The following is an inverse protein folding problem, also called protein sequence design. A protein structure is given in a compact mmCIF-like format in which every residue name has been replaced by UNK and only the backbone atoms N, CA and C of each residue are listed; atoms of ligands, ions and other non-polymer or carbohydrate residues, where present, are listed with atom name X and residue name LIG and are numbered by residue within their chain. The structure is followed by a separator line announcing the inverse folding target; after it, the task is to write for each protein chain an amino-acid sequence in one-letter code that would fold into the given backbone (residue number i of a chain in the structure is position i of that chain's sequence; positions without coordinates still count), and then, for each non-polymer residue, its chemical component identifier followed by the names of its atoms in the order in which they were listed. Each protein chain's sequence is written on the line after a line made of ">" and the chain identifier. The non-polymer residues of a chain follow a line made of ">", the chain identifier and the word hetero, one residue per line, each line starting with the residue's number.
data_IF_497784917411
#
_entry.id   IF_497784917411
#
_cell.length_a   1.000
_cell.length_b   1.000
_cell.length_c   1.000
_cell.angle_alpha   90.00
_cell.angle_beta   90.00
_cell.angle_gamma   90.00
#
_symmetry.space_group_name_H-M   'P 1'
#
loop_
_entity.id
_entity.type
_entity.pdbx_description
1 polymer ?
#
# COMPACT_ATOMS: atom_id res chain seq x y z
N UNK A 1 0.21 14.26 8.99
CA UNK A 1 0.98 13.68 10.30
C UNK A 1 1.58 12.01 10.05
N UNK A 2 0.24 11.02 9.53
CA UNK A 2 0.62 9.41 9.58
C UNK A 2 1.64 9.47 8.33
N UNK A 3 2.01 10.08 7.16
CA UNK A 3 2.61 10.09 6.15
C UNK A 3 4.22 10.17 6.81
N UNK A 4 4.48 11.65 7.80
CA UNK A 4 5.39 11.35 7.59
C UNK A 4 6.14 10.33 8.99
N UNK A 5 5.21 10.15 9.58
CA UNK A 5 5.60 8.89 10.78
C UNK A 5 5.86 7.78 9.93
N UNK A 6 5.40 7.42 8.72
CA UNK A 6 5.94 6.04 8.00
C UNK A 6 6.97 6.26 7.28
N UNK A 7 6.76 7.36 6.77
CA UNK A 7 7.82 7.74 6.04
C UNK A 7 9.36 8.39 6.45
N UNK A 8 9.34 9.08 8.16
CA UNK A 8 10.32 9.52 8.50
C UNK A 8 10.64 10.97 7.91
N UNK A 9 9.59 11.43 7.49
CA UNK A 9 9.75 12.65 6.67
C UNK A 9 9.40 13.82 7.25
N UNK A 10 9.79 14.72 7.58
CA UNK A 10 10.05 16.20 7.86
C UNK A 10 8.72 17.26 7.23
N UNK A 11 7.72 16.78 5.93
CA UNK A 11 7.04 17.34 5.72
C UNK A 11 5.78 18.54 6.35
N UNK A 12 5.48 19.58 6.14
CA UNK A 12 5.08 20.66 7.06
C UNK A 12 3.44 20.21 6.77
N UNK A 13 2.83 19.47 7.52
CA UNK A 13 1.81 19.22 8.61
C UNK A 13 1.35 20.46 8.50
N UNK A 14 0.57 21.35 7.79
CA UNK A 14 -0.43 22.29 8.90
C UNK A 14 -1.81 21.53 8.78
N UNK A 15 -2.39 22.34 9.79
CA UNK A 15 -3.84 22.04 9.73
C UNK A 15 -4.48 22.92 8.86
N UNK A 16 -3.94 23.09 7.68
CA UNK A 16 -5.19 24.16 6.50
C UNK A 16 -5.62 22.42 5.44
N UNK A 17 -6.96 23.28 5.47
CA UNK A 17 -7.58 22.75 3.79
C UNK A 17 -6.66 22.93 2.85
N UNK A 18 -6.55 22.23 2.14
CA UNK A 18 -5.34 22.00 1.06
C UNK A 18 -4.21 22.17 1.32
N UNK A 19 -3.73 21.26 2.09
CA UNK A 19 -1.97 21.17 2.98
C UNK A 19 -1.44 21.11 1.52
N UNK A 20 -1.67 19.63 0.81
CA UNK A 20 -0.70 19.11 -0.30
C UNK A 20 -1.86 19.61 -1.68
N UNK A 21 -1.23 20.06 -2.60
CA UNK A 21 -1.50 20.49 -3.65
C UNK A 21 -1.05 19.27 -4.99
N UNK A 22 0.11 18.90 -5.09
CA UNK A 22 0.54 18.17 -5.55
C UNK A 22 0.94 16.76 -4.45
N UNK A 23 0.76 15.42 -5.38
CA UNK A 23 1.17 14.55 -4.27
C UNK A 23 2.15 14.26 -3.93
N UNK A 24 2.95 13.92 -2.73
CA UNK A 24 3.97 13.83 -1.97
C UNK A 24 4.59 12.46 -2.01
N UNK A 25 5.05 11.97 -2.76
CA UNK A 25 5.74 10.02 -3.00
C UNK A 25 6.74 10.45 -2.19
N UNK A 26 6.85 9.09 -1.23
CA UNK A 26 7.74 8.89 -0.67
C UNK A 26 8.50 7.14 -0.94
N UNK A 27 9.66 7.01 -0.98
CA UNK A 27 9.62 5.31 -0.95
C UNK A 27 10.25 4.94 0.64
N UNK A 28 9.75 3.74 1.20
CA UNK A 28 9.76 3.38 2.89
C UNK A 28 10.33 2.02 2.66
N UNK A 29 10.18 1.02 3.11
CA UNK A 29 10.84 -0.22 3.70
C UNK A 29 9.57 -0.86 4.74
N UNK A 30 8.81 -2.00 4.32
CA UNK A 30 8.24 -2.56 5.55
C UNK A 30 8.82 -3.48 5.87
N UNK A 31 8.44 -3.88 7.33
CA UNK A 31 9.19 -5.24 8.13
C UNK A 31 9.76 -6.33 7.34
N UNK A 32 9.28 -6.77 6.31
CA UNK A 32 9.91 -7.82 5.49
C UNK A 32 10.72 -7.31 4.81
N UNK A 33 11.18 -5.75 5.04
CA UNK A 33 12.41 -5.33 3.57
C UNK A 33 11.79 -4.93 2.50
N UNK A 34 10.24 -5.37 2.19
CA UNK A 34 9.98 -5.16 0.81
C UNK A 34 9.71 -3.54 0.47
N UNK A 35 10.54 -2.53 -0.43
CA UNK A 35 10.37 -1.23 -0.39
C UNK A 35 9.31 -0.71 -1.27
N UNK A 36 8.61 -0.09 -0.93
CA UNK A 36 6.79 0.54 -1.13
C UNK A 36 7.40 2.06 -1.71
N UNK A 37 6.46 2.71 -2.47
CA UNK A 37 6.06 4.01 -2.30
C UNK A 37 5.12 4.73 -1.74
N UNK A 38 5.15 5.30 -0.91
CA UNK A 38 3.87 5.55 -0.36
C UNK A 38 3.56 7.21 -0.71
N UNK A 39 2.20 7.55 -1.75
CA UNK A 39 1.96 8.46 -1.85
C UNK A 39 0.67 9.35 -1.11
N UNK A 40 1.11 10.72 -0.49
CA UNK A 40 -0.05 11.66 0.17
C UNK A 40 -0.74 12.60 -0.79
N UNK A 41 -2.09 12.24 -1.04
CA UNK A 41 -3.00 12.63 -1.48
C UNK A 41 -3.79 14.11 -0.81
N UNK A 42 -4.02 14.90 -1.73
CA UNK A 42 -5.11 16.07 -0.98
C UNK A 42 -5.94 15.33 0.04
N UNK A 43 -6.32 15.96 1.23
CA UNK A 43 -7.38 15.53 2.05
C UNK A 43 -8.55 16.17 1.24
N UNK A 44 -9.56 14.74 1.28
CA UNK A 44 -11.30 15.42 0.80
C UNK A 44 -11.80 16.27 1.90
N UNK A 45 -12.66 16.88 1.35
CA UNK A 45 -13.43 17.81 1.78
C UNK A 45 -14.76 17.69 1.21
N UNK A 46 -15.68 17.89 2.24
CA UNK A 46 -17.23 17.73 2.24
C UNK A 46 -17.32 19.10 1.14
N UNK A 47 -18.05 18.66 0.46
CA UNK A 47 -18.84 19.20 -0.88
C UNK A 47 -17.59 20.37 -1.55
N UNK A 48 -16.61 19.32 -2.42
CA UNK A 48 -15.37 19.71 -3.25
C UNK A 48 -16.30 20.74 -4.34
N UNK A 49 -16.14 21.94 -4.51
CA UNK A 49 -16.70 22.50 -5.88
C UNK A 49 -16.36 21.64 -6.98
N UNK A 50 -17.46 21.37 -7.78
CA UNK A 50 -17.12 21.23 -9.34
C UNK A 50 -16.22 21.30 -10.17
N UNK A 51 -15.19 22.87 -10.02
CA UNK A 51 -14.60 23.31 -10.58
C UNK A 51 -13.32 22.53 -10.13
N UNK A 52 -12.89 22.23 -8.85
CA UNK A 52 -11.82 22.16 -8.21
C UNK A 52 -11.56 20.44 -8.46
N UNK A 53 -12.37 19.11 -8.67
CA UNK A 53 -12.49 18.18 -9.35
C UNK A 53 -11.65 18.22 -10.37
N UNK A 54 -12.22 18.97 -11.31
CA UNK A 54 -10.86 19.14 -12.36
C UNK A 54 -9.18 19.47 -11.89
N UNK A 55 -8.97 20.15 -11.13
CA UNK A 55 -7.52 20.46 -10.86
C UNK A 55 -7.40 19.10 -10.10
N UNK A 56 -8.02 18.43 -9.32
CA UNK A 56 -7.63 16.86 -8.50
C UNK A 56 -7.62 15.69 -9.96
N UNK A 57 -8.35 15.61 -10.62
CA UNK A 57 -7.87 14.57 -11.79
C UNK A 57 -6.68 14.10 -11.91
N UNK A 58 -5.72 14.96 -11.02
CA UNK A 58 -3.72 14.26 -11.94
C UNK A 58 -3.70 13.34 -10.21
N UNK A 59 -4.27 13.81 -9.09
CA UNK A 59 -4.23 13.22 -8.24
C UNK A 59 -4.93 11.79 -7.46
N UNK A 60 -6.05 12.09 -8.40
CA UNK A 60 -6.81 11.16 -8.34
C UNK A 60 -6.82 10.02 -9.21
N UNK A 61 -5.91 10.20 -9.93
CA UNK A 61 -5.12 9.22 -10.99
C UNK A 61 -4.37 8.28 -10.08
N UNK A 62 -3.35 9.17 -9.73
CA UNK A 62 -2.50 8.00 -8.81
C UNK A 62 -3.16 6.63 -7.68
N UNK A 63 -4.55 7.53 -7.05
CA UNK A 63 -5.41 6.49 -6.46
C UNK A 63 -5.97 5.64 -7.20
N UNK A 64 -6.19 5.47 -8.45
CA UNK A 64 -7.04 4.50 -9.24
C UNK A 64 -5.57 3.76 -9.83
N UNK A 65 -4.26 4.31 -9.55
CA UNK A 65 -3.14 3.30 -10.04
C UNK A 65 -2.70 2.76 -8.81
N UNK A 66 -2.75 2.84 -7.42
CA UNK A 66 -2.61 2.50 -6.15
C UNK A 66 -2.62 0.77 -6.20
N UNK A 67 -1.39 0.02 -5.86
CA UNK A 67 -1.96 -1.46 -5.43
C UNK A 67 -2.69 -1.60 -4.15
N UNK A 68 -2.75 -0.52 -3.08
CA UNK A 68 -3.44 -0.56 -1.88
C UNK A 68 -3.40 0.77 -1.74
N UNK A 69 -4.78 1.10 -1.89
CA UNK A 69 -5.11 2.49 -0.81
C UNK A 69 -5.90 2.54 0.64
N UNK A 70 -5.01 3.27 1.10
CA UNK A 70 -4.96 3.57 3.00
C UNK A 70 -6.09 4.49 3.22
N UNK A 71 -7.76 4.42 3.19
CA UNK A 71 -8.56 5.28 3.87
C UNK A 71 -8.53 5.97 5.22
N UNK A 72 -7.77 7.16 5.34
CA UNK A 72 -7.63 7.25 6.97
C UNK A 72 -8.45 7.86 7.51
N UNK A 73 -9.20 7.83 8.66
CA UNK A 73 -10.16 8.19 8.86
C UNK A 73 -9.86 9.09 10.42
N UNK A 74 -10.54 9.90 10.64
CA UNK A 74 -10.31 11.13 12.41
C UNK A 74 -11.26 10.65 12.73
N UNK A 75 -10.68 9.77 14.00
CA UNK A 75 -11.14 8.87 15.21
C UNK A 75 -12.16 10.14 15.97
N UNK A 76 -11.28 11.12 15.99
CA UNK A 76 -11.79 12.16 16.94
C UNK A 76 -12.98 13.28 16.83
N UNK A 77 -13.50 13.29 14.99
CA UNK A 77 -14.25 13.85 14.39
C UNK A 77 -15.69 13.29 14.36
N UNK A 78 -16.40 14.27 14.75
CA UNK A 78 -17.63 13.52 15.23
C UNK A 78 -18.63 13.83 13.61
N UNK A 79 -18.00 14.06 12.67
CA UNK A 79 -18.73 13.98 11.07
C UNK A 79 -17.73 12.97 10.65
N UNK A 80 -16.85 12.06 11.24
CA UNK A 80 -16.22 10.84 10.69
C UNK A 80 -16.86 9.90 9.60
N UNK A 81 -18.14 9.37 10.12
CA UNK A 81 -18.78 8.74 9.32
C UNK A 81 -19.22 9.50 8.39
N UNK A 82 -19.83 10.24 8.01
CA UNK A 82 -20.26 11.97 6.80
C UNK A 82 -19.19 11.91 6.23
N UNK A 83 -18.02 12.32 6.43
CA UNK A 83 -16.53 12.13 5.56
C UNK A 83 -16.13 11.01 4.87
N UNK A 84 -16.17 9.75 5.76
CA UNK A 84 -16.06 8.20 4.99
C UNK A 84 -16.91 7.92 4.08
N UNK A 85 -18.45 8.75 4.20
CA UNK A 85 -19.84 8.59 2.87
C UNK A 85 -18.85 9.20 2.04
N UNK A 86 -18.87 10.40 2.09
CA UNK A 86 -17.80 11.78 0.99
C UNK A 86 -17.33 11.09 0.35
N UNK A 87 -15.96 10.00 0.75
CA UNK A 87 -15.06 10.15 0.34
C UNK A 87 -15.03 8.52 -0.61
N UNK A 88 -16.19 7.86 -0.13
CA UNK A 88 -16.67 6.65 -0.43
C UNK A 88 -17.70 6.85 -2.14
N UNK A 89 -18.19 8.04 -2.46
CA UNK A 89 -18.89 8.66 -3.58
C UNK A 89 -17.76 9.12 -4.41
N UNK A 90 -16.65 9.33 -3.71
CA UNK A 90 -15.77 10.22 -4.93
C UNK A 90 -15.03 8.95 -5.49
N UNK A 91 -14.82 7.92 -4.63
CA UNK A 91 -14.08 6.64 -4.98
C UNK A 91 -14.54 5.88 -6.12
N UNK A 92 -16.31 5.76 -6.10
CA UNK A 92 -17.38 5.01 -7.14
C UNK A 92 -17.22 6.39 -8.50
N UNK A 93 -17.10 7.41 -8.33
CA UNK A 93 -16.93 8.48 -9.46
C UNK A 93 -15.53 8.26 -9.94
N UNK A 94 -14.65 8.25 -9.40
CA UNK A 94 -13.68 7.67 -10.21
C UNK A 94 -13.72 6.10 -10.81
N UNK A 95 -14.37 5.59 -10.52
CA UNK A 95 -14.37 3.90 -10.79
C UNK A 95 -13.64 2.65 -10.18
N UNK A 96 -13.65 3.09 -8.52
CA UNK A 96 -13.18 2.50 -7.82
C UNK A 96 -14.45 2.03 -7.34
N UNK A 97 -15.03 0.68 -7.38
CA UNK A 97 -16.60 0.22 -6.78
C UNK A 97 -16.14 -0.64 -5.77
N UNK A 98 -17.13 -0.94 -4.85
CA UNK A 98 -17.26 -1.67 -3.75
C UNK A 98 -16.64 -3.20 -4.12
N UNK A 99 -16.69 -3.68 -4.95
CA UNK A 99 -15.53 -4.77 -4.96
C UNK A 99 -13.90 -4.65 -5.18
N UNK A 100 -13.82 -3.75 -5.91
CA UNK A 100 -12.36 -3.18 -5.87
C UNK A 100 -11.94 -2.64 -4.49
N UNK A 101 -13.13 -2.00 -3.54
CA UNK A 101 -12.55 -1.55 -2.79
C UNK A 101 -12.07 -2.64 -1.60
N UNK A 102 -12.92 -3.73 -1.53
CA UNK A 102 -12.97 -5.04 -0.99
C UNK A 102 -11.56 -5.70 -0.96
N UNK A 103 -11.01 -5.35 -2.12
CA UNK A 103 -9.46 -5.82 -2.41
C UNK A 103 -8.72 -4.87 -2.45
N UNK A 104 -8.32 -3.77 -2.56
CA UNK A 104 -7.68 -2.94 -2.34
C UNK A 104 -7.20 -1.81 -1.56
N UNK A 105 -8.49 -1.59 -0.14
CA UNK A 105 -8.81 -0.74 0.56
C UNK A 105 -8.48 -1.26 1.72
N UNK A 106 -7.89 -0.68 2.64
CA UNK A 106 -7.79 -0.42 4.12
C UNK A 106 -8.11 0.62 4.93
N UNK A 107 -9.07 0.47 5.97
CA UNK A 107 -9.47 1.46 6.77
C UNK A 107 -8.70 1.51 8.07
N UNK A 108 -8.03 3.08 8.41
CA UNK A 108 -6.91 3.62 9.34
C UNK A 108 -8.08 4.16 10.08
N UNK A 109 -8.19 4.03 11.44
CA UNK A 109 -8.63 4.76 12.47
C UNK A 109 -7.37 5.65 13.10
N UNK A 110 -7.32 6.99 12.68
CA UNK A 110 -6.12 7.36 13.03
C UNK A 110 -6.86 8.90 14.48
N UNK A 111 -5.85 8.97 15.14
CA UNK A 111 -6.33 10.31 16.22
C UNK A 111 -6.59 9.30 17.41
N UNK A 112 -6.47 7.99 17.23
CA UNK A 112 -7.03 7.07 18.73
C UNK A 112 -6.42 7.17 20.09
N UNK A 113 -5.54 8.18 20.09
CA UNK A 113 -4.94 8.88 21.20
C UNK A 113 -5.77 10.25 22.07
N UNK A 114 -6.58 10.68 21.12
CA UNK A 114 -8.06 11.26 21.58
C UNK A 114 -9.11 11.52 21.39
N UNK A 115 -9.09 9.90 20.90
CA UNK A 115 -10.95 9.65 20.40
C UNK A 115 -11.57 9.19 21.72
N UNK A 116 -12.42 10.40 22.47
CA UNK A 116 -13.25 9.84 23.98
C UNK A 116 -14.08 8.47 23.74
N UNK A 117 -14.59 8.22 22.18
CA UNK A 117 -15.77 7.42 22.44
C UNK A 117 -15.14 6.18 21.31
N UNK A 118 -15.10 4.79 21.77
CA UNK A 118 -15.66 3.87 20.54
C UNK A 118 -16.41 4.30 19.41
N UNK A 119 -15.48 4.61 18.57
CA UNK A 119 -16.84 4.70 17.39
C UNK A 119 -17.21 3.76 17.13
N UNK A 120 -18.49 3.84 16.52
CA UNK A 120 -19.20 2.39 16.49
C UNK A 120 -19.10 3.01 14.75
N UNK A 121 -18.63 1.79 14.12
CA UNK A 121 -18.49 2.21 12.67
C UNK A 121 -19.42 0.73 12.22
N UNK A 122 -20.49 1.09 12.31
CA UNK A 122 -21.22 -0.12 11.38
C UNK A 122 -21.39 0.09 9.59
N UNK A 123 -20.72 1.54 9.94
CA UNK A 123 -20.57 1.45 8.04
C UNK A 123 -19.52 1.00 7.12
N UNK A 124 -18.49 0.29 7.75
CA UNK A 124 -17.30 0.56 7.26
C UNK A 124 -17.79 -1.40 7.00
N UNK A 125 -18.24 -1.95 5.94
CA UNK A 125 -18.59 -3.31 5.58
C UNK A 125 -17.47 -3.73 4.55
N UNK A 126 -17.21 -2.71 3.67
CA UNK A 126 -16.12 -2.90 2.60
C UNK A 126 -14.44 -2.33 3.07
N UNK A 127 -13.65 -2.87 1.98
CA UNK A 127 -12.63 -3.03 1.77
C UNK A 127 -11.58 -4.33 3.13
N UNK A 128 -10.71 -4.55 2.85
CA UNK A 128 -9.67 -5.89 2.76
C UNK A 128 -10.64 -6.98 3.35
N UNK A 129 -12.11 -6.98 3.25
CA UNK A 129 -12.56 -7.55 4.26
C UNK A 129 -12.87 -7.62 5.21
N UNK A 130 -13.44 -6.21 5.57
CA UNK A 130 -14.11 -5.39 6.76
C UNK A 130 -12.43 -5.34 7.97
N UNK A 131 -11.33 -5.82 7.48
CA UNK A 131 -10.38 -4.84 8.15
C UNK A 131 -9.99 -3.53 8.42
N UNK A 132 -9.87 -3.73 9.83
CA UNK A 132 -9.48 -1.57 9.76
C UNK A 132 -8.72 -1.95 10.77
N UNK A 133 -7.73 -0.72 10.77
CA UNK A 133 -6.68 -0.66 12.19
C UNK A 133 -6.69 0.91 12.64
N UNK A 134 -6.53 0.52 14.15
CA UNK A 134 -6.60 1.94 14.95
C UNK A 134 -5.11 2.59 15.29
N UNK A 135 -4.80 3.80 14.77
CA UNK A 135 -3.40 3.94 15.40
C UNK A 135 -3.65 5.34 15.75
N UNK A 136 -2.45 5.62 16.53
CA UNK A 136 -2.24 7.23 16.67
C UNK A 136 -0.86 7.29 15.87
N UNK A 137 -0.93 8.32 14.79
CA UNK A 137 -0.13 9.20 13.92
C UNK A 137 1.11 9.84 14.82
N UNK A 138 0.84 10.40 16.21
CA UNK A 138 1.03 11.59 17.13
C UNK A 138 1.68 10.96 17.91
N UNK A 139 1.07 9.29 18.76
CA UNK A 139 2.28 8.50 19.68
C UNK A 139 3.17 7.56 19.39
N UNK A 140 2.57 7.02 17.52
CA UNK A 140 2.74 5.84 17.14
C UNK A 140 2.00 4.54 17.50
N UNK A 141 1.24 4.67 18.53
CA UNK A 141 0.29 3.49 18.96
C UNK A 141 -0.03 2.88 17.40
N UNK A 142 -0.38 1.65 17.32
CA UNK A 142 -0.93 0.54 15.98
C UNK A 142 -0.57 0.91 15.03
N UNK A 143 0.79 1.82 15.10
CA UNK A 143 1.41 2.06 13.51
C UNK A 143 2.56 0.80 12.80
N UNK A 144 2.88 0.31 14.26
CA UNK A 144 3.38 -1.03 13.85
C UNK A 144 2.57 -2.01 13.14
N UNK A 145 1.24 -2.43 14.10
CA UNK A 145 0.26 -2.96 13.23
C UNK A 145 -0.27 -2.91 12.09
N UNK A 146 -0.10 -1.62 12.01
CA UNK A 146 -0.65 -1.19 10.45
C UNK A 146 0.18 -1.65 9.53
N UNK A 147 1.89 -1.42 9.31
CA UNK A 147 2.89 -1.89 9.03
C UNK A 147 2.95 -3.07 8.35
N UNK A 148 2.40 -4.15 9.40
CA UNK A 148 2.46 -5.56 9.21
C UNK A 148 1.29 -5.93 8.67
N UNK A 149 -0.08 -5.21 8.60
CA UNK A 149 -0.90 -5.41 7.64
C UNK A 149 -0.54 -5.43 6.12
N UNK A 150 -0.18 -4.18 6.62
CA UNK A 150 0.72 -3.65 4.94
C UNK A 150 1.22 -4.25 3.84
N UNK A 151 2.26 -5.29 4.87
CA UNK A 151 3.27 -6.24 4.30
C UNK A 151 2.62 -7.51 4.06
N UNK A 152 1.87 -7.93 4.84
CA UNK A 152 0.95 -9.12 5.02
C UNK A 152 -0.02 -8.99 3.64
N UNK A 153 -0.69 -7.83 3.00
CA UNK A 153 -1.10 -7.48 2.12
C UNK A 153 -0.36 -8.07 1.15
N UNK A 154 0.71 -7.31 0.57
CA UNK A 154 1.56 -7.80 -0.27
C UNK A 154 2.06 -9.04 -0.17
N UNK A 155 2.59 -9.94 1.00
CA UNK A 155 2.65 -10.76 0.56
C UNK A 155 1.95 -12.25 0.11
N UNK A 156 0.18 -11.68 0.70
CA UNK A 156 -0.49 -12.68 0.18
C UNK A 156 -0.55 -12.67 -1.82
N UNK A 157 -0.26 -11.41 -1.93
CA UNK A 157 -0.18 -11.42 -3.80
C UNK A 157 0.85 -11.50 -4.42
N UNK A 158 2.28 -12.22 -3.72
CA UNK A 158 3.22 -12.36 -3.80
C UNK A 158 2.93 -14.12 -4.67
N UNK A 159 3.66 -14.35 -5.80
CA UNK A 159 3.84 -15.56 -6.63
C UNK A 159 4.93 -16.14 -6.00
N UNK A 160 4.86 -17.44 -5.22
CA UNK A 160 5.67 -18.21 -4.85
C UNK A 160 6.13 -19.18 -6.04
N UNK A 161 7.16 -19.03 -6.52
CA UNK A 161 8.09 -19.23 -7.58
C UNK A 161 9.39 -20.10 -7.41
N UNK A 162 9.63 -21.58 -8.27
CA UNK A 162 10.83 -21.95 -8.37
C UNK A 162 11.27 -21.71 -9.55
N UNK A 163 12.65 -21.24 -9.82
CA UNK A 163 13.56 -20.92 -10.54
C UNK A 163 14.83 -21.49 -10.51
N UNK A 164 15.20 -22.14 -11.50
CA UNK A 164 16.77 -22.99 -11.79
C UNK A 164 17.15 -21.77 -12.67
N UNK A 165 18.19 -21.63 -12.48
CA UNK A 165 19.15 -20.76 -12.99
C UNK A 165 20.69 -21.55 -13.40
N UNK A 166 21.04 -21.20 -14.63
CA UNK A 166 22.24 -22.03 -15.09
C UNK A 166 23.72 -20.90 -14.50
N UNK A 167 24.62 -21.51 -14.57
CA UNK A 167 25.94 -20.47 -13.71
C UNK A 167 26.37 -19.74 -14.55
N UNK A 168 25.66 -19.82 -16.25
CA UNK A 168 26.27 -18.47 -16.67
C UNK A 168 25.11 -17.19 -16.64
N UNK A 169 24.16 -17.57 -16.01
CA UNK A 169 22.95 -16.50 -15.50
C UNK A 169 23.12 -15.70 -14.28
N UNK A 170 24.98 -16.04 -13.63
CA UNK A 170 25.17 -15.69 -12.15
C UNK A 170 23.86 -13.80 -11.73
N UNK A 171 24.57 -13.19 -12.58
CA UNK A 171 23.44 -11.81 -12.65
C UNK A 171 21.66 -12.06 -12.16
N UNK A 172 21.26 -13.07 -13.00
CA UNK A 172 19.62 -13.19 -12.59
C UNK A 172 19.61 -13.26 -11.01
N UNK A 173 20.32 -14.55 -10.65
CA UNK A 173 20.57 -14.89 -8.97
C UNK A 173 20.83 -13.27 -8.32
N UNK A 174 21.70 -12.47 -8.37
CA UNK A 174 21.93 -11.68 -7.45
C UNK A 174 20.82 -10.41 -7.47
N UNK A 175 19.99 -10.55 -9.15
CA UNK A 175 18.98 -10.07 -9.15
C UNK A 175 18.26 -10.34 -8.13
N UNK A 176 17.42 -11.65 -7.59
CA UNK A 176 16.45 -12.37 -7.12
C UNK A 176 16.99 -11.66 -5.73
N UNK A 177 18.06 -12.05 -5.38
CA UNK A 177 18.13 -11.58 -3.40
C UNK A 177 17.95 -9.90 -3.60
N UNK A 178 17.87 -9.40 -4.52
CA UNK A 178 17.66 -7.60 -4.63
C UNK A 178 16.44 -7.49 -4.27
N UNK A 179 15.58 -8.48 -5.02
CA UNK A 179 14.16 -7.96 -5.75
C UNK A 179 12.79 -8.86 -5.17
N UNK A 180 13.30 -10.30 -4.56
CA UNK A 180 12.47 -10.51 -4.36
C UNK A 180 12.99 -11.46 -2.53
N UNK A 181 11.51 -12.00 -1.94
CA UNK A 181 11.89 -12.63 -0.74
C UNK A 181 12.17 -14.21 -1.16
N UNK A 182 13.72 -14.42 -0.69
CA UNK A 182 14.29 -15.96 -0.98
C UNK A 182 13.70 -17.09 -0.08
N UNK A 183 12.99 -17.57 0.31
CA UNK A 183 12.51 -18.94 1.00
C UNK A 183 13.54 -19.98 0.95
N UNK A 184 14.38 -20.32 -0.04
CA UNK A 184 14.99 -21.34 -0.35
C UNK A 184 16.12 -21.05 -1.52
N UNK A 185 17.43 -21.64 -0.99
CA UNK A 185 18.46 -21.35 -2.23
C UNK A 185 19.12 -22.38 -2.15
N UNK A 186 19.21 -23.10 -2.91
CA UNK A 186 20.49 -24.42 -3.22
C UNK A 186 21.43 -24.54 -4.32
N UNK A 187 22.62 -25.12 -4.45
CA UNK A 187 23.23 -25.88 -5.95
C UNK A 187 22.29 -27.43 -6.07
N UNK A 188 22.08 -27.94 -7.51
CA UNK A 188 21.97 -28.69 -7.67
C UNK A 188 23.57 -29.62 -7.94
N UNK A 189 23.56 -30.79 -8.63
CA UNK A 189 25.04 -31.87 -9.11
C UNK A 189 25.21 -31.22 -10.46
N UNK A 190 24.28 -30.23 -10.86
CA UNK A 190 24.96 -30.12 -12.45
C UNK A 190 25.16 -28.60 -12.39
N UNK A 191 25.29 -27.87 -11.00
CA UNK A 191 25.84 -26.63 -10.50
C UNK A 191 25.04 -25.34 -11.07
N UNK A 192 23.60 -25.89 -10.87
CA UNK A 192 22.65 -25.26 -11.43
C UNK A 192 21.98 -24.50 -10.20
N UNK A 193 22.19 -23.35 -9.68
CA UNK A 193 21.75 -22.73 -8.61
C UNK A 193 19.87 -22.73 -8.50
N UNK A 194 19.01 -23.44 -7.99
CA UNK A 194 17.34 -23.63 -7.33
C UNK A 194 17.31 -22.21 -6.36
N UNK A 195 16.22 -21.62 -6.44
CA UNK A 195 15.67 -20.12 -6.00
C UNK A 195 14.57 -20.76 -6.10
N UNK A 196 13.87 -20.66 -4.73
CA UNK A 196 12.59 -20.80 -4.48
C UNK A 196 12.61 -19.42 -3.51
N UNK A 197 11.43 -18.59 -4.26
CA UNK A 197 11.19 -16.81 -3.75
C UNK A 197 9.89 -16.88 -4.29
N UNK A 198 9.62 -15.71 -2.92
CA UNK A 198 8.21 -15.00 -3.37
C UNK A 198 9.05 -13.79 -4.36
N UNK A 199 8.03 -13.47 -5.33
CA UNK A 199 7.83 -12.42 -6.21
C UNK A 199 6.86 -11.68 -6.34
N UNK A 200 6.98 -10.06 -6.21
CA UNK A 200 5.67 -9.43 -6.47
C UNK A 200 5.36 -9.70 -8.29
N UNK A 201 3.85 -9.75 -8.15
CA UNK A 201 3.79 -9.35 -9.72
C UNK A 201 4.65 -8.24 -10.75
N UNK A 202 5.08 -7.23 -9.93
CA UNK A 202 6.25 -6.27 -10.76
C UNK A 202 7.10 -7.00 -10.92
N UNK A 203 7.86 -7.75 -10.05
CA UNK A 203 9.45 -8.06 -10.10
C UNK A 203 9.15 -9.08 -11.00
N UNK A 204 8.45 -10.32 -10.98
CA UNK A 204 8.13 -11.28 -11.80
C UNK A 204 8.30 -10.70 -13.30
N UNK A 205 7.47 -9.82 -13.84
CA UNK A 205 7.43 -9.33 -14.83
C UNK A 205 8.49 -8.79 -15.18
N UNK A 206 9.40 -7.98 -14.48
CA UNK A 206 10.79 -7.00 -14.81
C UNK A 206 11.72 -8.77 -15.08
N UNK A 207 11.21 -9.59 -14.09
CA UNK A 207 12.20 -10.55 -13.99
C UNK A 207 12.27 -11.46 -15.29
N UNK A 208 11.40 -11.94 -16.20
CA UNK A 208 10.78 -12.51 -17.22
C UNK A 208 11.52 -11.46 -18.34
N UNK A 209 11.28 -9.92 -18.54
CA UNK A 209 11.92 -8.93 -19.24
C UNK A 209 13.35 -9.27 -19.17
N UNK A 210 13.92 -9.21 -18.31
CA UNK A 210 15.60 -9.15 -18.37
C UNK A 210 16.33 -10.48 -18.81
N UNK A 211 15.37 -11.72 -18.25
CA UNK A 211 15.84 -13.22 -18.54
C UNK A 211 14.72 -14.06 -19.11
N UNK A 212 13.95 -14.10 -20.65
CA UNK A 212 12.92 -14.48 -21.00
C UNK A 212 13.48 -15.90 -20.97
N UNK A 213 14.49 -16.32 -21.25
CA UNK A 213 15.05 -17.75 -21.24
C UNK A 213 14.74 -18.78 -19.73
N UNK A 214 14.50 -17.48 -18.70
CA UNK A 214 14.53 -18.39 -17.49
C UNK A 214 13.37 -18.47 -17.07
N UNK A 215 12.82 -19.52 -16.55
CA UNK A 215 11.37 -19.71 -16.35
C UNK A 215 11.09 -19.89 -14.63
N UNK A 216 10.14 -18.91 -14.12
CA UNK A 216 10.32 -18.96 -12.68
C UNK A 216 8.31 -19.76 -12.99
N UNK A 217 8.63 -20.80 -12.44
CA UNK A 217 7.42 -21.83 -12.26
C UNK A 217 6.82 -21.37 -10.68
N UNK A 218 5.51 -21.49 -10.79
CA UNK A 218 4.33 -21.16 -9.68
C UNK A 218 4.76 -22.32 -8.86
N UNK A 219 5.02 -22.87 -7.68
CA UNK A 219 4.29 -23.62 -6.61
C UNK A 219 3.70 -24.25 -6.30
#
# INVERSE_FOLDING_TARGET
>A
TLFNRLTGANVLSKDMLFATLDPTMRGMFLPSGRQIVLADTVGFISALPTELVEAFKSTLEEVVQADLILHVHDMSSDLCSEEASDVSAVLDDIGIDEQSRDDHLLHIFNKADIADKAVDIPFIQTGLNGRTIKCSALSGSGVDDLLNQIDEYFAQRDADCQIIINPEHAAASAWLHQNANIVESRYNAEGQHIIRARLSPANKARFHKHWPDIKARNT
#
